data_IF_861369522351
#
_entry.id   IF_861369522351
#
_cell.length_a   1.000
_cell.length_b   1.000
_cell.length_c   1.000
_cell.angle_alpha   90.00
_cell.angle_beta   90.00
_cell.angle_gamma   90.00
#
_symmetry.space_group_name_H-M   'P 1'
#
loop_
_entity.id
_entity.type
_entity.pdbx_description
1 polymer ?
#
# COMPACT_ATOMS: atom_id res chain seq x y z
N UNK A 1 -6.68 -10.56 4.63
CA UNK A 1 -7.01 -9.01 3.74
C UNK A 1 -7.45 -9.18 2.59
N UNK A 2 -8.77 -8.31 2.49
CA UNK A 2 -9.07 -8.19 1.10
C UNK A 2 -8.79 -7.90 0.07
N UNK A 3 -8.38 -7.65 -1.42
CA UNK A 3 -7.94 -6.83 -2.42
C UNK A 3 -8.43 -5.47 -2.17
N UNK A 4 -9.85 -4.77 -1.56
CA UNK A 4 -10.47 -4.03 -1.02
C UNK A 4 -9.98 -3.16 -0.11
N UNK A 5 -9.35 -3.96 1.12
CA UNK A 5 -8.48 -3.63 2.49
C UNK A 5 -7.03 -2.84 1.53
N UNK A 6 -6.58 -3.96 0.87
CA UNK A 6 -5.26 -3.65 -0.13
C UNK A 6 -5.43 -1.82 -0.86
N UNK A 7 -6.26 -2.33 -1.09
CA UNK A 7 -6.72 -0.90 -1.79
C UNK A 7 -6.85 0.72 -1.02
N UNK A 8 -7.70 0.44 0.26
CA UNK A 8 -7.63 1.50 1.43
C UNK A 8 -6.39 1.47 1.98
N UNK A 9 -5.56 0.60 1.99
CA UNK A 9 -4.27 0.86 2.44
C UNK A 9 -3.37 1.93 1.54
N UNK A 10 -3.28 1.25 0.12
CA UNK A 10 -2.72 2.28 -1.23
C UNK A 10 -3.46 3.71 -1.52
N UNK A 11 -4.10 4.03 -0.77
CA UNK A 11 -4.96 5.04 -1.01
C UNK A 11 -4.62 5.90 -0.31
N UNK A 12 -4.44 5.54 1.32
CA UNK A 12 -4.11 6.42 2.53
C UNK A 12 -3.14 6.83 2.19
N UNK A 13 -2.20 5.38 2.34
CA UNK A 13 -0.22 5.60 2.83
C UNK A 13 0.74 6.32 1.38
N UNK A 14 0.06 7.11 1.18
CA UNK A 14 1.03 8.35 0.31
C UNK A 14 1.97 9.18 0.67
N UNK A 15 3.05 8.93 0.07
CA UNK A 15 3.94 10.13 -0.50
C UNK A 15 3.73 11.24 0.19
N UNK A 16 4.32 11.96 1.43
CA UNK A 16 4.07 13.89 1.22
C UNK A 16 5.19 14.37 0.82
N UNK A 17 5.09 15.90 0.93
CA UNK A 17 6.23 16.49 0.00
C UNK A 17 7.07 16.40 0.50
N UNK A 18 7.41 16.07 2.33
CA UNK A 18 8.35 15.79 2.83
C UNK A 18 9.37 14.74 2.73
N UNK A 19 8.57 13.77 1.80
CA UNK A 19 8.83 12.35 2.08
C UNK A 19 8.79 11.31 3.08
N UNK A 20 7.67 11.89 3.44
CA UNK A 20 7.20 10.84 4.96
C UNK A 20 5.77 10.39 4.90
N UNK A 21 5.22 9.24 5.00
CA UNK A 21 4.01 8.64 4.70
C UNK A 21 2.70 9.79 5.13
N UNK A 22 1.66 10.00 4.79
CA UNK A 22 0.58 10.83 5.28
C UNK A 22 -0.38 10.01 5.58
N UNK A 23 -0.19 9.11 5.53
CA UNK A 23 -1.39 7.78 6.12
C UNK A 23 -0.94 7.56 7.29
N UNK A 24 0.71 7.35 7.76
CA UNK A 24 1.35 7.46 8.90
C UNK A 24 0.79 8.37 9.96
N UNK A 25 0.99 9.74 9.54
CA UNK A 25 0.92 10.66 10.11
C UNK A 25 -0.23 11.50 10.48
N UNK A 26 -1.18 10.90 9.78
CA UNK A 26 -2.48 10.96 9.71
C UNK A 26 -3.17 10.54 10.52
N UNK A 27 -3.25 9.22 10.88
CA UNK A 27 -4.00 8.29 11.97
C UNK A 27 -3.21 7.83 12.96
N UNK A 28 -1.90 7.97 13.36
CA UNK A 28 -1.06 7.74 14.16
C UNK A 28 0.09 8.39 14.59
N UNK A 29 -0.19 9.85 14.10
CA UNK A 29 0.85 10.66 14.46
C UNK A 29 2.26 10.43 14.31
N UNK A 30 2.45 9.76 13.70
CA UNK A 30 3.97 8.54 13.25
C UNK A 30 4.37 9.06 12.30
N UNK A 31 6.06 10.06 12.33
CA UNK A 31 6.92 10.42 11.12
C UNK A 31 7.49 9.31 10.71
N UNK A 32 6.48 8.66 9.67
CA UNK A 32 7.85 6.74 8.94
C UNK A 32 7.78 7.71 7.97
N UNK A 33 9.33 7.42 6.85
CA UNK A 33 9.74 7.42 5.61
C UNK A 33 8.41 6.88 5.14
N UNK A 34 8.20 7.43 3.69
CA UNK A 34 7.62 6.53 2.43
C UNK A 34 8.72 5.93 1.70
N UNK A 35 8.40 4.78 1.12
CA UNK A 35 7.04 3.65 1.55
C UNK A 35 7.10 3.24 3.14
N UNK A 36 6.02 3.82 3.83
CA UNK A 36 6.18 2.91 5.32
C UNK A 36 5.58 1.04 5.32
N UNK A 37 6.36 0.51 6.25
CA UNK A 37 5.83 -0.47 6.53
C UNK A 37 4.15 -1.18 5.36
N UNK A 38 3.59 -0.19 5.86
CA UNK A 38 1.59 -0.44 5.48
C UNK A 38 1.92 -0.76 4.06
N UNK A 39 2.55 0.52 3.47
CA UNK A 39 2.51 0.94 2.28
C UNK A 39 3.13 -0.26 0.96
N UNK A 40 4.10 -0.98 1.70
CA UNK A 40 5.63 -2.01 1.54
C UNK A 40 4.63 -3.10 1.45
N UNK A 41 4.14 -3.56 2.16
CA UNK A 41 3.49 -4.61 2.27
C UNK A 41 2.11 -4.73 1.29
N UNK A 42 1.31 -3.49 1.05
CA UNK A 42 0.01 -3.50 0.70
C UNK A 42 0.56 -3.36 -0.94
N UNK A 43 1.76 -2.56 -1.46
CA UNK A 43 2.38 -3.12 -2.67
C UNK A 43 2.68 -4.44 -3.18
N UNK A 44 3.80 -5.09 -2.56
CA UNK A 44 3.96 -6.34 -2.58
C UNK A 44 2.56 -7.32 -2.34
N UNK A 45 1.51 -7.20 -1.64
CA UNK A 45 0.66 -8.11 -1.87
C UNK A 45 -0.39 -7.49 -3.54
N UNK A 46 -0.33 -6.63 -3.50
CA UNK A 46 -1.25 -5.94 -5.16
C UNK A 46 0.07 -6.72 -5.91
N UNK A 47 0.96 -6.77 -6.19
CA UNK A 47 2.16 -7.15 -7.11
C UNK A 47 1.76 -8.74 -7.01
N UNK A 48 1.57 -9.36 -6.20
CA UNK A 48 1.58 -11.29 -6.08
C UNK A 48 -0.34 -10.83 -6.11
N UNK A 49 -1.02 -10.32 -5.45
CA UNK A 49 -2.41 -10.62 -6.80
C UNK A 49 -2.46 -10.70 -8.00
N UNK A 50 -1.66 -9.42 -8.43
CA UNK A 50 -1.68 -8.99 -10.29
C UNK A 50 -0.92 -10.39 -10.82
N UNK A 51 0.22 -10.40 -10.60
CA UNK A 51 1.08 -11.55 -11.01
C UNK A 51 0.32 -12.93 -11.05
N UNK A 52 -0.17 -13.50 -9.90
CA UNK A 52 -0.94 -14.36 -10.18
C UNK A 52 -2.19 -14.52 -10.83
N UNK A 53 -2.87 -13.96 -10.92
CA UNK A 53 -4.34 -13.20 -11.65
C UNK A 53 -3.36 -14.02 -13.41
N UNK A 54 -2.58 -12.99 -13.62
CA UNK A 54 -1.73 -13.15 -15.11
C UNK A 54 -1.79 -14.09 -15.42
N UNK A 55 -0.97 -15.23 -14.57
CA UNK A 55 -0.02 -16.37 -14.36
C UNK A 55 -1.36 -17.83 -14.40
N UNK A 56 -2.75 -16.95 -14.33
CA UNK A 56 -3.80 -17.83 -14.22
C UNK A 56 -4.56 -17.81 -15.43
N UNK A 57 -3.86 -17.39 -16.58
CA UNK A 57 -4.24 -16.95 -17.57
C UNK A 57 -5.97 -16.33 -17.71
N UNK A 58 -5.66 -15.05 -17.03
CA UNK A 58 -6.72 -14.26 -16.57
C UNK A 58 -7.94 -13.99 -17.76
N UNK A 59 -9.13 -14.07 -17.06
CA UNK A 59 -9.82 -12.81 -18.76
C UNK A 59 -9.39 -12.03 -18.21
#
# INVERSE_FOLDING_TARGET
>A
MTKDQVGRILSVHLPGVDGLCVGCRWWWARLSPYPCYQAEWAARWHARSVTRRFLDGLP
#
